data_IF_031532522485
#
_entry.id   IF_031532522485
#
_cell.length_a   1.000
_cell.length_b   1.000
_cell.length_c   1.000
_cell.angle_alpha   90.00
_cell.angle_beta   90.00
_cell.angle_gamma   90.00
#
_symmetry.space_group_name_H-M   'P 1'
#
loop_
_entity.id
_entity.type
_entity.pdbx_description
1 polymer ?
#
# COMPACT_ATOMS: atom_id res chain seq x y z
N UNK A 1 5.47 6.05 5.53
CA UNK A 1 4.62 5.07 6.22
C UNK A 1 4.96 4.19 6.97
N UNK A 2 4.58 4.40 8.44
CA UNK A 2 5.30 3.68 9.29
C UNK A 2 4.78 2.58 9.96
N UNK A 3 5.24 1.38 9.99
CA UNK A 3 4.42 0.43 10.64
C UNK A 3 3.37 0.70 11.45
N UNK A 4 4.01 1.32 12.52
CA UNK A 4 3.11 1.68 13.71
C UNK A 4 1.76 2.41 13.24
N UNK A 5 1.71 3.46 12.41
CA UNK A 5 0.91 3.94 12.07
C UNK A 5 -0.57 3.01 11.76
N UNK A 6 0.14 2.15 10.58
CA UNK A 6 -0.42 1.08 10.14
C UNK A 6 -1.22 0.48 10.85
N UNK A 7 -0.67 0.35 12.40
CA UNK A 7 -1.15 -0.99 13.08
C UNK A 7 -1.94 -0.15 13.92
N UNK A 8 -2.66 0.96 14.07
CA UNK A 8 -3.02 2.13 14.95
C UNK A 8 -4.75 2.00 13.85
N UNK A 9 -4.80 1.79 12.57
CA UNK A 9 -5.62 1.93 11.61
C UNK A 9 -6.34 0.39 12.02
N UNK A 10 -7.89 1.19 11.87
CA UNK A 10 -8.61 0.04 12.00
C UNK A 10 -8.67 -0.89 10.78
N UNK A 11 -9.03 -2.46 10.61
CA UNK A 11 -8.62 -3.54 9.12
C UNK A 11 -9.63 -2.87 7.72
N UNK A 12 -10.66 -2.56 8.81
CA UNK A 12 -11.62 -1.02 7.51
C UNK A 12 -11.22 -0.45 6.51
N UNK A 13 -10.34 0.79 7.34
CA UNK A 13 -9.65 1.60 6.69
C UNK A 13 -8.43 0.91 5.86
N UNK A 14 -7.20 -0.03 6.72
CA UNK A 14 -6.70 -0.64 5.82
C UNK A 14 -7.11 -0.95 4.72
N UNK A 15 -8.09 -1.92 4.62
CA UNK A 15 -8.56 -1.89 3.20
C UNK A 15 -9.17 -1.16 1.99
N UNK A 16 -9.31 -0.13 2.82
CA UNK A 16 -10.20 1.10 1.83
C UNK A 16 -8.42 1.76 1.54
N UNK A 17 -7.60 2.01 2.42
CA UNK A 17 -6.66 2.46 2.02
C UNK A 17 -5.70 2.12 0.73
N UNK A 18 -5.64 0.67 0.56
CA UNK A 18 -5.41 -0.43 -0.14
C UNK A 18 -5.91 -0.19 -1.18
N UNK A 19 -7.09 0.02 -1.32
CA UNK A 19 -7.63 0.08 -2.84
C UNK A 19 -7.23 1.63 -3.25
N UNK A 20 -6.98 2.34 -3.05
CA UNK A 20 -6.24 3.74 -2.52
C UNK A 20 -4.99 3.75 -3.65
N UNK A 21 -4.45 3.11 -2.76
CA UNK A 21 -3.16 3.00 -3.15
C UNK A 21 -2.74 2.04 -4.19
N UNK A 22 -3.64 1.20 -4.09
CA UNK A 22 -3.64 0.32 -6.26
C UNK A 22 -4.08 1.04 -6.53
N UNK A 23 -5.21 2.11 -6.73
CA UNK A 23 -5.76 2.84 -8.11
C UNK A 23 -4.54 3.86 -8.58
N UNK A 24 -3.91 4.53 -7.46
CA UNK A 24 -3.09 5.25 -7.72
C UNK A 24 -1.48 4.60 -8.45
N UNK A 25 -1.21 3.68 -8.04
CA UNK A 25 -0.18 2.93 -8.46
C UNK A 25 -0.48 2.19 -9.81
N UNK A 26 -1.96 2.05 -10.47
CA UNK A 26 -2.17 2.03 -11.66
C UNK A 26 -2.10 3.25 -12.85
N UNK A 27 -2.67 4.19 -12.08
CA UNK A 27 -2.37 5.74 -13.00
C UNK A 27 -0.77 6.22 -12.97
N UNK A 28 0.29 5.75 -12.09
CA UNK A 28 1.46 5.96 -12.04
C UNK A 28 2.28 4.81 -12.76
N UNK A 29 1.81 3.73 -13.03
CA UNK A 29 1.96 2.70 -14.18
C UNK A 29 1.28 2.80 -15.58
N UNK A 30 0.74 3.20 -15.68
CA UNK A 30 -0.13 3.90 -16.83
C UNK A 30 0.69 5.70 -17.68
N UNK A 31 1.45 6.41 -16.74
CA UNK A 31 2.27 8.01 -16.83
C UNK A 31 3.79 7.11 -17.31
N UNK A 32 3.57 5.77 -16.35
CA UNK A 32 5.19 5.34 -16.54
C UNK A 32 5.77 4.70 -17.92
N UNK A 33 4.12 4.21 -18.56
CA UNK A 33 4.57 3.01 -19.79
C UNK A 33 4.34 4.42 -20.79
N UNK A 34 3.64 5.65 -20.83
CA UNK A 34 4.11 6.50 -21.57
C UNK A 34 4.80 7.66 -21.74
N UNK A 35 6.08 7.13 -20.83
CA UNK A 35 7.62 7.99 -20.87
C UNK A 35 7.42 9.21 -20.18
N UNK A 36 6.13 9.53 -19.80
CA UNK A 36 6.89 10.57 -19.03
C UNK A 36 6.99 10.83 -17.24
N UNK A 37 7.43 9.50 -16.75
CA UNK A 37 7.55 9.46 -15.64
C UNK A 37 9.00 9.59 -15.36
N UNK A 38 9.34 11.17 -14.81
CA UNK A 38 10.58 11.38 -14.34
C UNK A 38 10.59 10.80 -12.87
N UNK A 39 10.04 9.89 -12.35
CA UNK A 39 10.04 9.93 -10.66
C UNK A 39 9.88 8.29 -10.88
N UNK A 40 10.56 7.39 -11.07
CA UNK A 40 10.35 5.72 -10.97
C UNK A 40 10.19 5.39 -9.58
N UNK A 41 10.92 6.31 -8.55
CA UNK A 41 10.89 5.80 -7.38
C UNK A 41 9.96 6.06 -6.50
N UNK A 42 8.20 7.18 -7.15
CA UNK A 42 6.67 6.68 -6.69
C UNK A 42 6.63 5.63 -6.75
N UNK A 43 6.56 4.87 -7.71
CA UNK A 43 5.85 3.66 -7.90
C UNK A 43 6.62 2.52 -6.84
N UNK A 44 7.60 3.02 -6.56
CA UNK A 44 8.49 1.94 -5.30
C UNK A 44 8.02 1.94 -4.17
N UNK A 45 7.51 3.09 -4.09
CA UNK A 45 7.33 3.62 -2.64
C UNK A 45 5.89 3.33 -2.46
N UNK A 46 5.27 3.33 -3.16
CA UNK A 46 3.63 3.12 -3.16
C UNK A 46 3.69 1.43 -3.10
N UNK A 47 3.89 0.56 -3.68
CA UNK A 47 4.65 -0.65 -3.18
C UNK A 47 4.58 -1.18 -2.37
N UNK A 48 6.05 -0.30 -1.87
CA UNK A 48 6.46 -0.66 -0.35
C UNK A 48 5.43 -0.12 0.53
N UNK A 49 4.39 1.14 0.64
CA UNK A 49 3.40 1.01 1.49
C UNK A 49 2.33 -0.13 1.22
N UNK A 50 2.03 -0.44 0.26
CA UNK A 50 1.19 -1.78 -0.04
C UNK A 50 1.67 -2.89 0.64
N UNK A 51 3.16 -3.29 0.25
CA UNK A 51 3.11 -4.35 1.28
C UNK A 51 3.15 -4.24 2.40
N UNK A 52 3.72 -3.60 2.99
CA UNK A 52 3.43 -2.80 4.83
C UNK A 52 1.89 -2.91 5.35
N UNK A 53 1.15 -2.62 4.42
CA UNK A 53 -0.36 -2.30 4.79
C UNK A 53 -0.54 -4.44 4.64
N UNK A 54 -0.18 -4.81 3.35
CA UNK A 54 -0.59 -6.33 3.78
C UNK A 54 -0.15 -7.07 4.78
N UNK A 55 1.27 -6.56 4.90
CA UNK A 55 2.11 -7.39 6.10
C UNK A 55 1.44 -7.33 7.57
N UNK A 56 0.54 -5.92 7.79
CA UNK A 56 -0.25 -5.66 9.01
C UNK A 56 -1.58 -6.60 8.92
N UNK A 57 -1.66 -6.35 8.23
CA UNK A 57 -3.34 -7.69 7.60
C UNK A 57 -2.92 -8.94 7.96
N UNK A 58 -2.22 -9.28 7.63
CA UNK A 58 -1.98 -10.65 7.87
C UNK A 58 -1.21 -10.96 9.07
N UNK A 59 -0.58 -9.82 9.87
CA UNK A 59 -0.14 -10.32 11.31
C UNK A 59 -1.36 -10.32 11.99
N UNK A 60 -1.94 -9.16 11.66
CA UNK A 60 -3.31 -9.09 12.60
C UNK A 60 -4.52 -10.59 12.85
N UNK A 61 -4.22 -11.22 11.29
CA UNK A 61 -5.67 -12.18 11.03
C UNK A 61 -4.81 -13.50 11.66
N UNK A 62 -3.37 -13.78 11.60
CA UNK A 62 -2.49 -14.70 12.32
C UNK A 62 -2.45 -14.47 13.72
N UNK A 63 -2.50 -13.28 14.55
CA UNK A 63 -2.91 -13.05 15.95
C UNK A 63 -4.21 -13.25 16.28
N UNK A 64 -4.86 -13.10 15.83
CA UNK A 64 -6.15 -13.50 16.17
C UNK A 64 -6.54 -15.11 15.92
N UNK A 65 -5.99 -15.94 16.07
CA UNK A 65 -6.29 -17.34 15.91
C UNK A 65 -4.83 -18.08 16.67
N UNK A 66 -5.62 -18.12 18.04
CA UNK A 66 -5.23 -18.53 19.27
C UNK A 66 -6.72 -18.36 20.37
#
# INVERSE_FOLDING_TARGET
MDIKDIRAKSISDLHKLLVEKRASLRELVFKASEGQLKSMHSISEIKKSIAKILTVLNHAAKSGGK
#
